data_IF_076726843683
#
_entry.id   IF_076726843683
#
_cell.length_a   1.000
_cell.length_b   1.000
_cell.length_c   1.000
_cell.angle_alpha   90.00
_cell.angle_beta   90.00
_cell.angle_gamma   90.00
#
_symmetry.space_group_name_H-M   'P 1'
#
loop_
_entity.id
_entity.type
_entity.pdbx_description
1 polymer ?
#
# COMPACT_ATOMS: atom_id res chain seq x y z
N UNK A 1 37.53 -36.10 -35.10
CA UNK A 1 38.17 -35.97 -33.84
C UNK A 1 37.96 -35.46 -33.28
N UNK A 2 37.01 -34.92 -31.89
CA UNK A 2 36.97 -33.74 -30.74
C UNK A 2 37.17 -32.32 -30.90
N UNK A 3 35.87 -32.19 -30.71
CA UNK A 3 35.20 -31.12 -30.38
C UNK A 3 36.38 -29.99 -29.50
N UNK A 4 35.76 -28.71 -29.76
CA UNK A 4 36.38 -27.86 -28.66
C UNK A 4 34.98 -26.50 -28.96
N UNK A 5 34.72 -26.11 -27.91
CA UNK A 5 33.35 -24.79 -28.33
C UNK A 5 33.91 -23.92 -27.67
N UNK A 6 33.72 -22.55 -28.06
CA UNK A 6 33.49 -21.37 -27.52
C UNK A 6 32.46 -20.07 -27.90
N UNK A 7 30.94 -20.11 -27.49
CA UNK A 7 30.41 -18.78 -27.49
C UNK A 7 29.89 -18.68 -26.00
N UNK A 8 29.48 -17.82 -25.43
CA UNK A 8 29.39 -16.01 -26.22
C UNK A 8 29.71 -15.24 -24.87
N UNK A 9 29.95 -13.82 -25.63
CA UNK A 9 29.44 -12.94 -24.50
C UNK A 9 28.75 -11.70 -24.82
N UNK A 10 27.33 -12.42 -24.70
CA UNK A 10 26.35 -11.37 -23.76
C UNK A 10 26.86 -10.91 -22.95
N UNK A 11 26.55 -9.19 -23.84
CA UNK A 11 26.67 -7.98 -22.59
C UNK A 11 24.95 -8.17 -21.93
N UNK A 12 25.39 -8.43 -20.31
CA UNK A 12 23.92 -8.33 -19.56
C UNK A 12 23.93 -6.55 -19.64
N UNK A 13 23.40 -6.18 -20.23
CA UNK A 13 22.87 -4.58 -19.27
C UNK A 13 21.95 -5.24 -17.99
N UNK A 14 23.12 -4.74 -17.21
CA UNK A 14 22.43 -4.33 -15.72
C UNK A 14 21.48 -3.04 -15.98
N UNK A 15 20.06 -3.08 -15.62
CA UNK A 15 19.20 -2.58 -15.55
C UNK A 15 18.92 -2.36 -14.38
N UNK A 16 19.87 -1.36 -13.61
CA UNK A 16 19.73 -0.67 -12.47
C UNK A 16 18.13 -0.24 -12.79
N UNK A 17 17.47 -0.85 -11.96
CA UNK A 17 15.95 -0.40 -11.72
C UNK A 17 16.27 0.80 -10.01
N UNK A 18 16.71 2.24 -11.22
CA UNK A 18 16.68 2.99 -10.15
C UNK A 18 15.63 3.16 -9.00
N UNK A 19 15.50 3.40 -7.93
CA UNK A 19 14.80 2.95 -6.81
C UNK A 19 13.47 4.57 -7.37
N UNK A 20 12.31 3.93 -8.00
CA UNK A 20 10.99 5.25 -7.87
C UNK A 20 10.75 5.69 -6.70
N UNK A 21 11.47 6.75 -6.20
CA UNK A 21 10.85 7.52 -5.27
C UNK A 21 9.37 7.27 -4.54
N UNK A 22 9.34 7.06 -3.73
CA UNK A 22 8.21 6.76 -2.95
C UNK A 22 7.27 7.72 -3.14
N UNK A 23 6.39 7.76 -2.71
CA UNK A 23 5.31 9.25 -2.91
C UNK A 23 5.65 9.73 -1.27
N UNK A 24 6.04 10.73 -1.27
CA UNK A 24 6.68 11.75 -0.14
C UNK A 24 5.18 11.57 0.75
N UNK A 25 4.99 11.08 1.76
CA UNK A 25 3.76 11.58 2.75
C UNK A 25 4.33 12.58 2.90
N UNK A 26 3.31 14.02 2.32
CA UNK A 26 3.34 15.10 3.06
C UNK A 26 2.94 15.25 4.34
N UNK A 27 4.01 16.03 5.24
CA UNK A 27 3.64 15.72 6.66
C UNK A 27 2.69 16.45 7.46
N UNK A 28 1.84 16.68 6.76
CA UNK A 28 0.28 17.30 6.80
C UNK A 28 -0.85 16.97 6.38
N UNK A 29 -0.80 16.09 5.23
CA UNK A 29 -1.59 15.34 4.59
C UNK A 29 -2.30 14.05 5.16
N UNK A 30 -3.69 14.43 4.87
CA UNK A 30 -5.04 13.68 6.22
C UNK A 30 -5.96 13.18 5.09
N UNK A 31 -6.59 11.53 5.31
CA UNK A 31 -7.84 11.30 4.91
C UNK A 31 -9.06 11.75 5.49
N UNK A 32 -9.92 12.02 4.89
CA UNK A 32 -11.19 12.07 5.40
C UNK A 32 -12.21 11.27 5.16
N UNK A 33 -12.80 10.77 5.93
CA UNK A 33 -14.28 9.72 5.39
C UNK A 33 -15.41 10.48 4.96
N UNK A 34 -15.96 9.67 3.84
CA UNK A 34 -17.20 10.38 3.40
C UNK A 34 -18.38 9.72 3.40
N UNK A 35 -18.05 8.49 3.62
CA UNK A 35 -19.63 7.06 3.84
C UNK A 35 -19.68 7.30 5.25
N UNK A 36 -21.07 7.09 5.50
CA UNK A 36 -21.51 6.62 7.31
C UNK A 36 -20.82 5.63 7.59
N UNK A 37 -20.32 4.36 7.22
CA UNK A 37 -19.78 3.50 7.61
C UNK A 37 -18.42 3.17 6.63
N UNK A 38 -17.33 3.22 6.80
CA UNK A 38 -16.21 2.55 6.25
C UNK A 38 -15.12 1.85 6.57
N UNK A 39 -15.53 0.79 6.07
CA UNK A 39 -14.23 -0.26 7.06
C UNK A 39 -13.02 -0.38 7.03
N UNK A 40 -11.96 -0.21 7.59
CA UNK A 40 -10.81 -0.38 7.68
C UNK A 40 -9.67 -1.79 7.07
N UNK A 41 -9.07 -1.69 6.24
CA UNK A 41 -8.48 -2.81 5.64
C UNK A 41 -7.06 -3.09 6.34
N UNK A 42 -6.33 -3.80 5.79
CA UNK A 42 -4.66 -4.63 6.30
C UNK A 42 -4.82 -5.22 5.19
N UNK A 43 -3.16 -4.59 4.74
CA UNK A 43 -2.51 -5.09 4.26
C UNK A 43 -1.60 -6.62 4.48
N UNK A 44 -1.69 -7.41 4.46
CA UNK A 44 -0.80 -8.49 4.94
C UNK A 44 0.92 -9.06 4.25
N UNK A 45 1.67 -8.37 4.85
CA UNK A 45 3.00 -8.75 3.95
C UNK A 45 2.95 -9.82 2.69
N UNK A 46 3.83 -8.92 1.99
CA UNK A 46 3.81 -9.59 0.47
C UNK A 46 2.80 -9.86 -0.02
N UNK A 47 1.37 -9.31 0.26
CA UNK A 47 0.15 -9.81 -0.72
C UNK A 47 -0.58 -8.50 -1.04
N UNK A 48 -1.06 -8.16 -2.15
CA UNK A 48 -1.65 -7.57 -2.48
C UNK A 48 -2.94 -7.26 -2.89
N UNK A 49 -3.72 -8.22 -1.77
CA UNK A 49 -5.14 -8.96 -1.33
C UNK A 49 -5.52 -7.96 0.04
N UNK A 50 -6.48 -6.89 0.30
CA UNK A 50 -6.43 -6.35 1.43
C UNK A 50 -7.51 -6.87 2.33
N UNK A 51 -7.65 -7.42 3.70
CA UNK A 51 -8.21 -8.09 4.30
C UNK A 51 -9.09 -7.13 5.04
N UNK A 52 -10.47 -7.10 4.98
CA UNK A 52 -11.31 -6.04 6.17
C UNK A 52 -10.44 -6.61 7.34
N UNK A 53 -10.42 -5.46 8.67
CA UNK A 53 -10.34 -5.94 10.08
C UNK A 53 -11.29 -5.79 10.64
N UNK A 54 -11.05 -6.11 11.64
CA UNK A 54 -12.17 -7.17 12.79
C UNK A 54 -12.10 -5.70 13.72
N UNK A 55 -11.83 -4.63 13.41
CA UNK A 55 -11.73 -3.44 14.14
C UNK A 55 -13.29 -3.03 13.82
N UNK A 56 -13.97 -1.79 14.58
CA UNK A 56 -15.31 -0.97 14.03
C UNK A 56 -14.63 -0.43 13.03
N UNK A 57 -15.70 -0.10 11.98
CA UNK A 57 -15.91 0.82 10.94
C UNK A 57 -15.27 2.19 11.11
N UNK A 58 -14.49 3.21 10.29
CA UNK A 58 -15.03 4.40 10.09
C UNK A 58 -16.25 5.08 10.00
N UNK A 59 -15.75 6.51 10.96
CA UNK A 59 -17.78 7.18 10.39
C UNK A 59 -17.53 8.21 9.36
N UNK A 60 -18.42 8.62 9.55
CA UNK A 60 -18.14 10.00 8.34
C UNK A 60 -17.88 10.98 9.12
N UNK A 61 -17.29 11.92 8.37
CA UNK A 61 -16.32 12.82 8.53
C UNK A 61 -14.80 12.80 9.49
N UNK A 62 -14.85 11.41 9.98
CA UNK A 62 -13.39 10.97 10.79
C UNK A 62 -12.17 11.73 9.81
N UNK A 63 -11.64 12.19 10.43
CA UNK A 63 -9.86 12.01 9.66
C UNK A 63 -8.92 11.73 10.42
N UNK A 64 -8.00 11.05 9.40
CA UNK A 64 -6.58 10.39 9.78
C UNK A 64 -5.71 11.24 9.54
N UNK A 65 -4.24 10.88 9.93
CA UNK A 65 -3.11 11.05 8.65
C UNK A 65 -2.89 10.16 7.83
N UNK A 66 -2.46 10.35 6.46
CA UNK A 66 -2.23 10.02 5.36
C UNK A 66 -0.56 10.00 5.52
N UNK A 67 -0.61 8.44 5.66
CA UNK A 67 0.95 8.21 5.46
C UNK A 67 1.27 7.30 4.00
N UNK A 68 0.51 7.27 3.06
CA UNK A 68 0.52 6.64 1.92
C UNK A 68 -0.63 6.58 1.67
N UNK A 69 -0.35 6.24 -0.06
CA UNK A 69 -1.30 6.00 -1.28
C UNK A 69 -1.40 6.80 -2.29
N UNK A 70 -2.76 6.01 -3.11
CA UNK A 70 -3.11 5.42 -2.95
C UNK A 70 -2.44 3.80 -3.80
N UNK A 71 -2.77 3.03 -2.52
CA UNK A 71 -2.05 1.82 -3.81
C UNK A 71 -3.28 0.70 -3.91
N UNK A 72 -2.68 0.50 -5.15
CA UNK A 72 -3.72 -0.21 -6.15
C UNK A 72 -4.09 -1.76 -6.37
N UNK A 73 -4.80 -2.26 -5.95
CA UNK A 73 -4.78 -4.01 -5.85
C UNK A 73 -4.87 -4.50 -7.34
N UNK A 74 -5.07 -5.58 -7.62
CA UNK A 74 -4.91 -6.22 -8.69
C UNK A 74 -5.83 -5.80 -9.54
N UNK A 75 -7.01 -6.22 -8.51
CA UNK A 75 -8.56 -5.69 -8.96
C UNK A 75 -8.80 -4.72 -9.82
N UNK A 76 -8.09 -3.54 -9.26
CA UNK A 76 -8.18 -1.99 -9.20
C UNK A 76 -8.57 -0.81 -8.53
N UNK A 77 -9.30 -1.71 -7.09
CA UNK A 77 -9.34 -1.13 -5.87
C UNK A 77 -7.90 -0.39 -5.34
N UNK A 78 -8.41 1.16 -5.03
CA UNK A 78 -7.42 1.89 -4.52
C UNK A 78 -7.86 1.75 -2.52
N UNK A 79 -6.93 2.12 -2.08
CA UNK A 79 -6.56 1.92 -0.68
C UNK A 79 -5.50 3.24 -0.08
N UNK A 80 -6.02 3.71 0.99
CA UNK A 80 -5.19 4.66 1.45
C UNK A 80 -4.68 4.18 2.54
N UNK A 81 -3.47 4.54 3.47
CA UNK A 81 -3.04 4.22 4.16
C UNK A 81 -3.07 5.32 5.47
N UNK A 82 -3.80 4.92 6.95
CA UNK A 82 -3.92 5.65 7.86
C UNK A 82 -2.06 6.18 8.12
N UNK A 83 -2.82 6.49 9.54
CA UNK A 83 -1.56 6.65 10.78
C UNK A 83 -2.53 6.41 11.98
N UNK A 84 -3.42 5.30 11.99
CA UNK A 84 -3.74 4.66 12.89
C UNK A 84 -3.02 3.09 12.81
N UNK A 85 -2.36 2.65 14.53
CA UNK A 85 -1.61 1.25 14.02
C UNK A 85 -2.90 -0.18 14.23
N UNK A 86 -2.07 -0.83 13.76
CA UNK A 86 -3.54 -2.12 13.85
C UNK A 86 -3.39 -2.88 15.41
N UNK A 87 -4.57 -2.83 15.76
CA UNK A 87 -4.23 -3.00 17.13
C UNK A 87 -4.55 -4.90 17.46
N UNK A 88 -4.73 -5.28 16.37
CA UNK A 88 -5.32 -6.51 16.04
C UNK A 88 -4.28 -7.57 15.86
N UNK A 89 -3.76 -8.82 16.39
CA UNK A 89 -2.88 -9.61 16.44
C UNK A 89 -2.65 -10.38 15.46
N UNK A 90 -0.96 -10.38 15.84
CA UNK A 90 -0.70 -11.10 13.92
C UNK A 90 -0.16 -10.20 12.81
N UNK A 91 0.05 -9.22 12.89
CA UNK A 91 0.29 -7.93 12.62
C UNK A 91 1.92 -7.48 12.94
N UNK A 92 2.06 -6.81 11.88
CA UNK A 92 3.41 -6.47 12.58
C UNK A 92 3.38 -5.02 13.26
N UNK A 93 4.36 -4.61 14.29
CA UNK A 93 4.18 -3.30 14.82
C UNK A 93 3.84 -1.90 14.35
N UNK A 94 4.35 -2.08 13.26
CA UNK A 94 4.54 -0.56 12.21
C UNK A 94 3.25 -0.65 11.14
N UNK A 95 2.36 -1.94 11.49
CA UNK A 95 1.69 -1.82 10.07
C UNK A 95 0.00 -1.00 10.40
N UNK A 96 -0.12 -0.19 9.62
CA UNK A 96 -1.57 0.97 9.85
C UNK A 96 -2.66 0.17 9.30
N UNK A 97 -4.13 0.45 9.45
CA UNK A 97 -4.77 0.61 9.01
C UNK A 97 -5.20 0.92 8.03
N UNK A 98 -5.93 0.65 6.79
CA UNK A 98 -6.37 1.04 5.51
C UNK A 98 -7.56 1.84 5.01
N UNK A 99 -8.30 2.64 4.30
CA UNK A 99 -9.03 3.16 3.62
C UNK A 99 -9.51 3.07 2.49
N UNK A 100 -10.73 2.35 1.38
CA UNK A 100 -11.24 2.46 0.03
C UNK A 100 -11.41 3.87 0.29
N UNK A 101 -10.41 4.39 -1.31
CA UNK A 101 -10.65 5.32 -2.10
C UNK A 101 -12.30 5.86 -2.28
N UNK A 102 -13.36 4.79 -2.36
CA UNK A 102 -14.57 5.17 -2.71
C UNK A 102 -15.26 5.99 -1.43
N UNK A 103 -14.76 5.81 -0.69
CA UNK A 103 -15.54 6.30 0.87
C UNK A 103 -14.29 7.34 1.75
N UNK A 104 -13.38 7.49 1.12
CA UNK A 104 -11.82 8.39 1.45
C UNK A 104 -11.55 9.34 0.22
N UNK A 105 -11.30 10.63 1.05
CA UNK A 105 -10.96 11.63 0.13
C UNK A 105 -9.54 12.06 0.73
N UNK A 106 -8.72 12.18 0.05
CA UNK A 106 -7.14 12.98 0.91
C UNK A 106 -7.23 14.36 0.54
N UNK A 107 -6.72 14.82 1.47
CA UNK A 107 -6.63 16.41 1.58
C UNK A 107 -5.20 16.94 2.05
N UNK A 108 -4.52 18.04 1.77
CA UNK A 108 -3.24 18.63 2.21
C UNK A 108 -3.92 19.85 2.84
#
# INVERSE_FOLDING_TARGET
MKTFLAAPLAAFALLAAAPSPAPSASPNATVTVTCNRTPFYVFLSGTDRPVRARTGDATLGQRFGLVSGPRTTLEGFQFYETNVAVTEPGYAPDAHYWLSSDCAIPSK
#
